data_IF_511576855394
#
_entry.id   IF_511576855394
#
_cell.length_a   1.000
_cell.length_b   1.000
_cell.length_c   1.000
_cell.angle_alpha   90.00
_cell.angle_beta   90.00
_cell.angle_gamma   90.00
#
_symmetry.space_group_name_H-M   'P 1'
#
loop_
_entity.id
_entity.type
_entity.pdbx_description
1 polymer ?
#
# COMPACT_ATOMS: atom_id res chain seq x y z
N UNK A 1 -17.46 -48.73 42.91
CA UNK A 1 -16.32 -48.81 43.22
C UNK A 1 -15.39 -49.26 41.77
N UNK A 2 -14.29 -48.10 41.52
CA UNK A 2 -14.01 -48.79 40.56
C UNK A 2 -13.10 -49.69 40.39
N UNK A 3 -12.99 -50.32 41.76
CA UNK A 3 -12.39 -51.55 41.35
C UNK A 3 -13.34 -52.71 40.96
N UNK A 4 -14.26 -52.33 40.34
CA UNK A 4 -15.60 -52.95 39.94
C UNK A 4 -15.69 -52.90 38.10
N UNK A 5 -14.36 -52.33 37.58
CA UNK A 5 -14.00 -52.24 36.17
C UNK A 5 -13.26 -52.50 35.79
N UNK A 6 -12.71 -53.40 35.01
CA UNK A 6 -11.17 -53.69 34.44
C UNK A 6 -10.78 -52.82 33.47
N UNK A 7 -9.75 -52.42 33.23
CA UNK A 7 -9.12 -51.69 31.93
C UNK A 7 -9.79 -52.45 30.57
N UNK A 8 -10.84 -51.02 29.81
CA UNK A 8 -11.30 -51.19 28.98
C UNK A 8 -12.61 -51.90 28.82
N UNK A 9 -12.94 -52.11 30.41
CA UNK A 9 -14.40 -53.01 29.97
C UNK A 9 -15.07 -52.07 29.72
N UNK A 10 -15.49 -50.60 30.23
CA UNK A 10 -16.59 -49.91 29.42
C UNK A 10 -16.30 -49.61 27.95
N UNK A 11 -16.83 -49.97 26.87
CA UNK A 11 -16.98 -49.54 25.60
C UNK A 11 -17.99 -48.51 25.12
N UNK A 12 -17.97 -48.16 23.77
CA UNK A 12 -18.84 -46.91 23.24
C UNK A 12 -20.68 -47.97 23.49
N UNK A 13 -20.43 -49.34 23.67
CA UNK A 13 -22.05 -49.96 23.85
C UNK A 13 -22.91 -49.70 25.08
N UNK A 14 -21.65 -49.40 25.96
CA UNK A 14 -21.82 -49.33 27.78
C UNK A 14 -21.86 -47.64 28.14
N UNK A 15 -22.22 -46.93 26.70
CA UNK A 15 -22.07 -45.13 27.22
C UNK A 15 -23.80 -45.27 25.72
N UNK A 16 -24.90 -44.60 26.23
CA UNK A 16 -25.72 -44.19 25.20
C UNK A 16 -25.60 -42.96 24.99
N UNK A 17 -25.56 -42.47 23.47
CA UNK A 17 -26.13 -41.37 23.37
C UNK A 17 -26.63 -39.96 23.98
N UNK A 18 -25.81 -38.92 24.03
CA UNK A 18 -25.50 -38.21 25.48
C UNK A 18 -25.45 -38.36 26.65
N UNK A 19 -24.71 -39.58 26.48
CA UNK A 19 -24.65 -39.85 28.40
C UNK A 19 -23.52 -39.18 28.95
N UNK A 20 -22.67 -38.47 28.30
CA UNK A 20 -21.20 -37.83 28.28
C UNK A 20 -21.94 -36.18 27.87
N UNK A 21 -22.44 -35.69 28.95
CA UNK A 21 -22.54 -34.19 29.12
C UNK A 21 -21.46 -33.12 29.43
N UNK A 22 -21.50 -31.86 28.98
CA UNK A 22 -20.17 -31.20 29.12
C UNK A 22 -19.88 -31.12 30.68
N UNK A 23 -20.69 -30.90 31.37
CA UNK A 23 -20.96 -31.39 33.20
C UNK A 23 -20.09 -32.58 33.61
N UNK A 24 -19.93 -33.28 32.85
CA UNK A 24 -18.89 -34.90 32.81
C UNK A 24 -17.51 -34.70 32.50
N UNK A 25 -17.40 -33.85 31.47
CA UNK A 25 -15.81 -32.94 31.03
C UNK A 25 -15.06 -31.67 31.64
N UNK A 26 -14.39 -31.80 32.61
CA UNK A 26 -13.86 -31.24 33.42
C UNK A 26 -13.33 -30.14 32.54
N UNK A 27 -12.95 -29.15 32.80
CA UNK A 27 -12.66 -27.93 31.83
C UNK A 27 -10.53 -28.20 31.64
N UNK A 28 -10.71 -27.95 30.49
CA UNK A 28 -9.08 -28.24 30.51
C UNK A 28 -8.76 -29.41 29.46
N UNK A 29 -9.57 -30.38 30.17
CA UNK A 29 -9.15 -31.70 29.71
C UNK A 29 -9.11 -32.37 28.56
N UNK A 30 -10.13 -31.36 27.29
CA UNK A 30 -9.77 -31.94 25.89
C UNK A 30 -9.03 -30.68 25.32
N UNK A 31 -7.59 -31.39 25.21
CA UNK A 31 -6.26 -30.67 24.12
C UNK A 31 -6.62 -30.94 23.17
N UNK A 32 -5.59 -30.29 22.47
CA UNK A 32 -5.29 -30.08 20.95
C UNK A 32 -5.04 -31.43 20.36
N UNK A 33 -4.67 -32.17 20.90
CA UNK A 33 -3.74 -33.66 20.89
C UNK A 33 -5.44 -34.82 20.45
N UNK A 34 -6.51 -34.71 21.05
CA UNK A 34 -7.46 -34.86 21.55
C UNK A 34 -8.68 -34.51 20.04
N UNK A 35 -8.16 -33.20 19.41
CA UNK A 35 -8.98 -33.17 18.66
C UNK A 35 -8.12 -33.39 17.23
N UNK A 36 -8.95 -34.30 16.23
CA UNK A 36 -8.52 -34.80 14.95
C UNK A 36 -8.09 -33.95 14.11
N UNK A 37 -7.78 -34.18 13.18
CA UNK A 37 -6.88 -33.00 11.87
C UNK A 37 -8.61 -32.91 11.18
N UNK A 38 -9.14 -31.64 11.20
CA UNK A 38 -10.63 -31.32 10.26
C UNK A 38 -11.52 -31.88 11.09
N UNK A 39 -11.89 -32.14 12.35
CA UNK A 39 -12.66 -32.38 13.49
C UNK A 39 -13.62 -30.78 13.49
N UNK A 40 -12.83 -29.92 13.42
CA UNK A 40 -13.80 -28.96 13.68
C UNK A 40 -14.03 -27.91 12.49
N UNK A 41 -15.16 -28.38 11.96
CA UNK A 41 -15.43 -27.96 10.50
C UNK A 41 -16.19 -26.82 10.82
N UNK A 42 -16.57 -25.77 9.50
CA UNK A 42 -17.25 -24.96 9.64
C UNK A 42 -18.85 -24.49 10.09
N UNK A 43 -19.39 -26.04 10.25
CA UNK A 43 -20.54 -26.16 10.75
C UNK A 43 -20.68 -26.59 12.33
N UNK A 44 -19.66 -26.53 12.93
CA UNK A 44 -19.27 -26.76 14.11
C UNK A 44 -18.83 -25.33 14.69
N UNK A 45 -18.65 -24.72 14.38
CA UNK A 45 -18.49 -23.15 14.14
C UNK A 45 -19.92 -21.85 14.17
N UNK A 46 -20.34 -21.67 15.14
CA UNK A 46 -21.68 -20.76 14.96
C UNK A 46 -21.35 -19.65 14.61
N UNK A 47 -21.90 -18.79 13.69
CA UNK A 47 -21.49 -17.40 13.08
C UNK A 47 -21.98 -16.54 14.62
N UNK A 48 -20.40 -15.48 14.96
CA UNK A 48 -19.88 -14.49 15.70
C UNK A 48 -19.64 -15.41 16.43
N UNK A 49 -19.07 -16.56 16.79
CA UNK A 49 -18.80 -17.57 17.68
C UNK A 49 -16.40 -17.21 18.38
N UNK A 50 -16.25 -16.94 16.71
CA UNK A 50 -15.27 -16.57 16.63
C UNK A 50 -14.90 -14.90 16.76
N UNK A 51 -14.82 -14.20 17.84
CA UNK A 51 -14.60 -12.57 18.04
C UNK A 51 -13.00 -12.40 18.46
N UNK A 52 -12.68 -11.03 18.15
CA UNK A 52 -11.43 -10.63 18.26
C UNK A 52 -11.06 -11.23 19.38
N UNK A 53 -11.29 -11.13 20.54
CA UNK A 53 -10.58 -11.55 21.42
C UNK A 53 -9.92 -13.22 21.14
N UNK A 54 -10.47 -13.49 20.52
CA UNK A 54 -10.17 -15.34 20.15
C UNK A 54 -9.10 -14.84 18.79
N UNK A 55 -8.54 -14.25 18.23
CA UNK A 55 -7.39 -14.37 17.49
C UNK A 55 -6.37 -13.42 18.13
N UNK A 56 -5.51 -13.66 17.83
CA UNK A 56 -4.25 -13.24 18.86
C UNK A 56 -3.53 -12.10 17.93
N UNK A 57 -2.95 -11.16 18.54
CA UNK A 57 -2.68 -10.10 17.58
C UNK A 57 -1.74 -11.16 16.65
N UNK A 58 -1.33 -10.42 15.16
CA UNK A 58 -1.11 -10.18 13.96
C UNK A 58 -0.90 -12.21 13.68
N UNK A 59 -2.05 -12.91 13.92
CA UNK A 59 -2.12 -13.77 13.92
C UNK A 59 -3.31 -14.31 12.30
N UNK A 60 -3.42 -12.86 12.10
CA UNK A 60 -4.27 -12.89 10.30
C UNK A 60 -3.37 -11.85 10.01
N UNK A 61 -2.51 -12.78 8.57
CA UNK A 61 -1.81 -11.93 7.95
C UNK A 61 -2.07 -12.10 6.35
N UNK A 62 -1.39 -11.72 5.40
CA UNK A 62 -2.00 -11.89 3.73
C UNK A 62 -2.52 -13.45 3.07
N UNK A 63 -1.77 -14.17 3.74
CA UNK A 63 -2.26 -15.54 3.71
C UNK A 63 -3.70 -16.20 3.72
N UNK A 64 -4.02 -15.18 5.17
CA UNK A 64 -5.76 -15.87 5.58
C UNK A 64 -6.40 -14.53 4.23
N UNK A 65 -6.05 -13.61 3.77
CA UNK A 65 -7.05 -13.29 2.54
C UNK A 65 -7.44 -13.33 1.24
N UNK A 66 -8.33 -14.12 0.70
CA UNK A 66 -8.16 -14.42 -1.01
C UNK A 66 -8.33 -12.73 -1.48
N UNK A 67 -7.46 -12.53 -2.41
CA UNK A 67 -7.66 -11.92 -3.73
C UNK A 67 -8.90 -10.81 -3.71
N UNK A 68 -9.06 -9.81 -3.51
CA UNK A 68 -10.35 -9.28 -3.79
C UNK A 68 -11.36 -9.16 -2.05
N UNK A 69 -10.94 -9.68 -1.56
CA UNK A 69 -11.61 -10.10 0.02
C UNK A 69 -11.89 -9.01 1.05
N UNK A 70 -10.76 -8.52 0.44
CA UNK A 70 -11.16 -6.51 1.46
C UNK A 70 -11.61 -5.76 0.21
N UNK A 71 -12.81 -4.88 0.21
CA UNK A 71 -13.13 -4.37 -0.54
C UNK A 71 -13.47 -3.06 0.08
N UNK A 72 -14.10 -1.96 -0.57
CA UNK A 72 -14.51 -0.74 0.21
C UNK A 72 -15.34 -0.83 1.47
N UNK A 73 -16.43 -1.66 1.86
CA UNK A 73 -16.86 -1.62 3.10
C UNK A 73 -16.32 -2.44 4.38
N UNK A 74 -14.81 -3.07 3.85
CA UNK A 74 -14.06 -3.12 5.06
C UNK A 74 -12.78 -2.21 5.30
N UNK A 75 -13.13 -1.24 4.77
CA UNK A 75 -12.25 0.10 5.02
C UNK A 75 -13.27 1.17 5.08
N UNK A 76 -13.06 1.43 6.91
CA UNK A 76 -14.19 2.15 6.85
C UNK A 76 -13.53 4.00 6.13
N UNK A 77 -14.65 4.98 6.16
CA UNK A 77 -13.86 6.33 5.65
C UNK A 77 -12.84 6.76 6.54
N UNK A 78 -11.88 7.11 6.36
CA UNK A 78 -10.66 7.87 6.57
C UNK A 78 -9.44 6.94 7.05
N UNK A 79 -9.98 5.57 7.04
CA UNK A 79 -8.84 4.27 7.63
C UNK A 79 -7.44 4.42 6.88
N UNK A 80 -7.83 5.05 5.39
CA UNK A 80 -6.28 5.20 4.58
C UNK A 80 -5.99 6.57 5.29
N UNK A 81 -4.68 6.62 5.44
CA UNK A 81 -4.43 7.92 6.03
C UNK A 81 -3.30 8.01 5.17
N UNK A 82 -3.09 9.34 5.14
CA UNK A 82 -1.41 10.09 3.99
C UNK A 82 -0.59 8.86 4.80
N UNK A 83 0.04 8.52 6.11
CA UNK A 83 0.98 7.86 6.60
C UNK A 83 0.61 5.81 5.60
N UNK A 84 -0.31 5.44 5.23
CA UNK A 84 -0.54 4.29 4.27
C UNK A 84 -0.49 4.52 2.87
N UNK A 85 -0.19 5.77 2.49
CA UNK A 85 -0.35 5.55 1.01
C UNK A 85 1.36 5.60 0.74
N UNK A 86 2.12 5.43 -0.46
CA UNK A 86 3.18 5.35 -0.80
C UNK A 86 3.88 5.97 -0.65
N UNK A 87 4.96 6.46 -0.30
CA UNK A 87 6.05 7.29 -0.06
C UNK A 87 6.25 8.40 -1.74
N UNK A 88 5.88 8.02 -2.72
CA UNK A 88 5.44 8.62 -3.96
C UNK A 88 4.61 9.57 -3.64
N UNK A 89 3.52 9.76 -3.22
CA UNK A 89 2.38 10.23 -2.92
C UNK A 89 2.28 11.63 -1.59
N UNK A 90 3.18 11.20 -0.92
CA UNK A 90 3.14 11.94 0.22
C UNK A 90 4.63 12.36 0.61
N UNK A 91 5.83 12.48 -0.27
CA UNK A 91 6.74 13.18 -0.08
C UNK A 91 7.51 13.89 -1.00
N UNK A 92 7.95 15.30 -0.77
CA UNK A 92 8.59 16.09 -1.57
C UNK A 92 10.16 15.34 -1.42
N UNK A 93 10.35 15.60 -2.57
CA UNK A 93 11.94 15.36 -2.72
C UNK A 93 12.46 16.44 -3.33
N UNK A 94 13.37 17.27 -2.31
CA UNK A 94 14.14 17.79 -2.60
C UNK A 94 15.50 17.51 -3.26
N UNK A 95 16.12 17.97 -4.68
CA UNK A 95 17.01 17.49 -5.44
C UNK A 95 18.05 18.71 -5.16
N UNK A 96 18.08 19.49 -4.17
CA UNK A 96 18.88 20.39 -4.27
C UNK A 96 19.71 21.55 -5.44
N UNK A 97 21.24 21.55 -5.65
CA UNK A 97 21.30 22.30 -6.91
C UNK A 97 22.41 21.37 -7.13
N UNK A 98 22.08 21.45 -8.87
CA UNK A 98 23.17 20.95 -10.05
C UNK A 98 22.65 20.97 -11.01
N UNK A 99 23.19 20.44 -12.46
CA UNK A 99 23.30 20.58 -13.86
C UNK A 99 22.61 19.32 -14.23
N UNK A 100 22.91 18.13 -13.43
CA UNK A 100 22.19 16.56 -13.67
C UNK A 100 21.67 15.81 -12.59
N UNK A 101 20.27 15.73 -12.57
CA UNK A 101 19.39 15.94 -11.48
C UNK A 101 18.46 14.50 -12.30
N UNK A 102 18.19 13.64 -11.37
CA UNK A 102 17.31 12.40 -11.25
C UNK A 102 15.77 12.42 -10.52
N UNK A 103 14.75 13.03 -11.49
CA UNK A 103 13.82 12.72 -11.62
C UNK A 103 13.08 11.17 -11.36
N UNK A 104 12.95 10.63 -9.88
CA UNK A 104 12.82 9.52 -9.86
C UNK A 104 10.79 9.37 -9.27
N UNK A 105 10.79 9.14 -10.30
CA UNK A 105 8.85 9.04 -10.49
C UNK A 105 8.26 7.76 -9.67
N UNK A 106 9.24 6.58 -8.98
CA UNK A 106 9.15 5.88 -8.27
C UNK A 106 9.00 6.18 -6.70
N UNK A 107 9.95 7.71 -6.11
CA UNK A 107 10.71 8.22 -4.90
C UNK A 107 8.91 9.17 -4.56
N UNK A 108 9.27 9.67 -5.86
CA UNK A 108 8.38 11.28 -5.52
C UNK A 108 7.02 11.26 -6.43
N UNK A 109 6.24 12.60 -6.34
CA UNK A 109 5.34 13.47 -7.10
C UNK A 109 5.53 14.37 -7.71
N UNK A 110 5.98 15.18 -6.19
CA UNK A 110 6.92 16.37 -6.11
C UNK A 110 8.09 16.28 -5.99
N UNK A 111 8.46 17.23 -6.74
CA UNK A 111 10.12 17.38 -7.17
C UNK A 111 10.14 19.29 -6.59
N UNK A 112 11.81 19.55 -5.77
CA UNK A 112 11.71 20.85 -5.94
C UNK A 112 13.41 21.22 -6.18
N UNK A 113 13.71 22.07 -7.14
CA UNK A 113 15.37 22.10 -7.27
C UNK A 113 15.51 23.75 -7.37
N UNK A 114 16.83 23.71 -7.52
CA UNK A 114 17.55 24.91 -8.12
C UNK A 114 18.65 25.09 -8.14
N UNK A 115 18.46 25.55 -9.92
CA UNK A 115 19.46 25.56 -10.82
C UNK A 115 20.48 26.40 -10.79
N UNK A 116 22.04 25.99 -10.85
CA UNK A 116 22.98 26.99 -10.59
C UNK A 116 24.16 26.89 -11.89
N UNK A 117 23.14 26.11 -12.98
CA UNK A 117 23.86 26.00 -14.78
C UNK A 117 22.64 25.72 -15.17
N UNK A 118 22.65 25.29 -16.70
CA UNK A 118 21.92 24.66 -17.06
C UNK A 118 22.11 23.58 -17.09
N UNK A 119 20.33 22.45 -16.77
CA UNK A 119 20.40 21.57 -16.05
C UNK A 119 19.40 20.33 -16.87
N UNK A 120 19.99 18.68 -16.59
CA UNK A 120 18.97 18.34 -17.42
C UNK A 120 18.88 17.89 -16.14
N UNK A 121 17.42 17.49 -16.45
CA UNK A 121 16.36 16.66 -15.85
C UNK A 121 16.19 15.41 -16.25
N UNK A 122 16.98 14.08 -15.73
CA UNK A 122 16.65 12.40 -16.26
C UNK A 122 15.35 12.23 -15.28
N UNK A 123 14.13 11.70 -16.28
CA UNK A 123 13.51 10.98 -15.53
C UNK A 123 13.60 9.00 -15.65
N UNK A 124 13.41 8.94 -14.48
CA UNK A 124 13.00 7.07 -14.29
C UNK A 124 11.76 6.67 -13.38
N UNK A 125 11.84 5.45 -13.54
CA UNK A 125 10.84 4.48 -13.29
C UNK A 125 9.12 5.14 -13.62
N UNK A 126 8.70 6.08 -14.41
CA UNK A 126 7.69 6.61 -14.75
C UNK A 126 6.66 5.16 -15.11
N UNK A 127 5.51 5.76 -14.37
CA UNK A 127 4.15 5.11 -15.08
C UNK A 127 3.01 5.58 -15.89
N UNK A 128 2.48 5.01 -16.55
CA UNK A 128 1.49 5.74 -17.16
C UNK A 128 0.47 6.58 -16.39
N UNK A 129 -0.44 7.11 -16.66
CA UNK A 129 -1.33 8.36 -16.51
C UNK A 129 -0.49 8.93 -14.71
N UNK A 130 0.32 8.80 -14.21
CA UNK A 130 1.75 9.31 -13.44
C UNK A 130 1.56 10.72 -13.83
N UNK A 131 1.28 12.34 -12.90
CA UNK A 131 1.58 13.41 -12.48
C UNK A 131 2.56 13.60 -11.48
N UNK A 132 3.03 14.31 -12.43
CA UNK A 132 4.58 14.74 -11.69
C UNK A 132 4.71 16.21 -11.49
N UNK A 133 4.84 16.75 -10.42
CA UNK A 133 5.18 18.26 -10.54
C UNK A 133 6.76 18.60 -9.68
N UNK A 134 7.54 19.84 -10.85
CA UNK A 134 8.88 19.83 -10.79
C UNK A 134 8.33 21.43 -10.26
N UNK A 135 8.90 21.78 -9.19
CA UNK A 135 8.91 23.23 -8.50
C UNK A 135 10.82 23.67 -9.15
N UNK A 136 10.84 24.67 -9.95
CA UNK A 136 12.32 24.55 -10.47
C UNK A 136 12.28 25.99 -10.42
N UNK A 137 13.63 26.58 -9.76
CA UNK A 137 14.37 27.86 -9.33
C UNK A 137 15.71 27.88 -10.23
N UNK A 138 16.17 29.94 -10.49
CA UNK A 138 17.15 29.37 -10.82
C UNK A 138 16.93 30.22 -12.54
N UNK A 139 18.21 31.10 -12.82
CA UNK A 139 18.25 31.84 -14.01
C UNK A 139 19.47 31.15 -15.09
N UNK A 140 18.25 29.54 -15.74
CA UNK A 140 19.21 28.92 -16.23
C UNK A 140 18.26 27.88 -17.40
N UNK A 141 18.85 26.67 -18.27
CA UNK A 141 17.73 26.56 -19.16
C UNK A 141 17.62 24.94 -18.64
N UNK A 142 16.32 24.73 -18.16
CA UNK A 142 15.77 23.07 -18.04
C UNK A 142 16.12 22.32 -19.04
N UNK A 143 16.17 21.11 -18.93
CA UNK A 143 16.12 20.04 -20.16
C UNK A 143 15.33 18.72 -19.46
N UNK A 144 13.96 18.61 -19.94
CA UNK A 144 14.04 17.12 -19.33
C UNK A 144 14.29 15.96 -20.43
N UNK A 145 14.88 14.78 -20.10
CA UNK A 145 15.55 14.02 -20.86
C UNK A 145 14.93 12.04 -19.86
N UNK A 146 14.57 11.20 -21.65
CA UNK A 146 14.80 10.08 -20.77
C UNK A 146 15.38 9.54 -21.86
N UNK A 147 16.17 8.30 -22.12
CA UNK A 147 16.51 7.45 -23.45
C UNK A 147 15.16 6.88 -24.04
N UNK A 148 15.12 7.52 -25.37
CA UNK A 148 13.63 6.86 -26.22
C UNK A 148 12.63 7.64 -25.97
N UNK A 149 12.49 8.11 -25.12
CA UNK A 149 11.65 9.23 -24.57
C UNK A 149 10.90 10.64 -26.09
N UNK A 150 9.68 10.84 -25.64
CA UNK A 150 9.30 11.78 -26.45
C UNK A 150 8.14 12.58 -25.56
N UNK A 151 8.91 13.90 -25.32
CA UNK A 151 8.61 15.09 -24.67
C UNK A 151 7.49 16.54 -25.82
N UNK A 152 6.58 16.42 -25.20
CA UNK A 152 5.61 16.84 -25.88
C UNK A 152 4.84 18.24 -24.84
N UNK A 153 5.59 19.79 -25.02
CA UNK A 153 5.16 20.98 -24.46
C UNK A 153 3.61 21.36 -24.50
N UNK A 154 2.78 21.47 -23.65
CA UNK A 154 1.46 22.26 -24.02
C UNK A 154 1.33 23.33 -23.16
N UNK A 155 0.58 23.99 -24.53
CA UNK A 155 0.80 25.75 -24.04
C UNK A 155 2.33 26.36 -24.59
N UNK A 156 2.18 27.68 -24.65
CA UNK A 156 3.30 28.91 -25.37
C UNK A 156 3.89 29.12 -23.87
N UNK A 157 3.50 28.72 -22.60
CA UNK A 157 4.95 29.33 -22.03
C UNK A 157 6.09 29.07 -21.74
N UNK A 158 6.87 29.69 -21.95
CA UNK A 158 8.09 29.07 -21.71
C UNK A 158 9.21 29.22 -19.82
N UNK A 159 9.73 28.32 -19.69
CA UNK A 159 10.64 28.41 -18.17
C UNK A 159 10.98 30.28 -18.02
N UNK A 160 10.93 30.57 -17.09
CA UNK A 160 11.07 31.85 -16.56
C UNK A 160 12.40 32.03 -15.99
N UNK A 161 13.36 32.12 -15.81
CA UNK A 161 14.31 32.14 -14.97
C UNK A 161 14.23 33.31 -14.05
N UNK A 162 13.61 34.07 -14.22
CA UNK A 162 13.29 35.13 -13.29
C UNK A 162 12.42 35.29 -12.07
N UNK A 163 11.93 34.06 -11.78
CA UNK A 163 10.91 33.35 -10.83
C UNK A 163 11.06 31.81 -10.43
N UNK A 164 10.03 31.60 -9.52
CA UNK A 164 10.00 29.76 -9.50
C UNK A 164 9.11 29.12 -10.89
N UNK A 165 9.09 28.40 -11.11
CA UNK A 165 8.00 27.77 -12.12
C UNK A 165 7.73 26.28 -11.91
N UNK A 166 6.55 26.07 -12.18
CA UNK A 166 5.65 24.97 -12.15
C UNK A 166 6.11 24.44 -13.11
N UNK A 167 6.29 23.24 -13.41
CA UNK A 167 6.90 22.13 -14.40
C UNK A 167 5.78 21.07 -14.23
N UNK A 168 4.67 20.37 -14.80
CA UNK A 168 3.96 19.50 -14.43
C UNK A 168 4.00 18.65 -15.84
N UNK A 169 4.31 17.64 -15.19
CA UNK A 169 4.56 16.54 -16.43
C UNK A 169 3.79 14.95 -15.98
N UNK A 170 3.12 14.94 -17.15
CA UNK A 170 2.31 13.88 -17.41
C UNK A 170 2.77 12.41 -18.03
N UNK A 171 2.81 11.73 -17.31
CA UNK A 171 3.04 10.37 -18.00
C UNK A 171 2.13 9.42 -19.40
N UNK A 172 1.94 9.99 -20.37
CA UNK A 172 0.77 9.48 -21.18
C UNK A 172 1.00 8.32 -21.48
N UNK A 173 2.51 7.24 -21.78
CA UNK A 173 2.72 6.35 -22.59
C UNK A 173 3.92 5.85 -21.59
N UNK A 174 3.72 4.80 -20.88
CA UNK A 174 5.31 4.09 -20.05
C UNK A 174 5.58 2.92 -21.04
N UNK A 175 5.34 2.66 -22.52
CA UNK A 175 5.63 1.17 -23.12
C UNK A 175 7.35 1.34 -24.00
N UNK A 176 7.94 0.94 -24.62
CA UNK A 176 8.86 0.84 -25.30
C UNK A 176 9.02 1.88 -25.80
N UNK A 177 8.26 3.23 -25.73
CA UNK A 177 8.89 4.63 -26.12
C UNK A 177 7.85 5.88 -25.53
N UNK A 178 8.16 6.22 -24.15
CA UNK A 178 7.84 6.53 -23.35
C UNK A 178 7.34 7.87 -24.01
N UNK A 179 5.89 8.41 -23.48
CA UNK A 179 5.60 9.88 -24.15
C UNK A 179 4.74 10.37 -22.59
N UNK A 180 5.27 11.90 -22.73
CA UNK A 180 5.32 12.69 -22.12
C UNK A 180 4.59 13.70 -22.60
N UNK A 181 3.51 14.87 -21.62
CA UNK A 181 3.56 16.17 -22.40
C UNK A 181 3.43 16.80 -20.52
N UNK A 182 4.42 18.06 -20.99
CA UNK A 182 4.53 18.74 -19.83
C UNK A 182 3.99 20.19 -20.22
N UNK A 183 3.89 21.34 -19.27
CA UNK A 183 3.36 22.26 -19.24
C UNK A 183 4.58 23.44 -17.97
N UNK A 184 4.19 24.27 -18.66
CA UNK A 184 5.45 25.55 -17.18
C UNK A 184 4.48 26.38 -17.19
N UNK A 185 4.56 26.75 -15.64
CA UNK A 185 3.21 28.07 -15.41
C UNK A 185 4.85 28.59 -14.22
N UNK A 186 5.11 29.92 -14.99
CA UNK A 186 5.94 30.36 -13.90
C UNK A 186 5.05 30.90 -12.47
N UNK A 187 5.45 30.89 -11.27
CA UNK A 187 4.92 31.12 -10.20
C UNK A 187 5.06 32.81 -9.66
N UNK A 188 4.02 33.84 -9.81
CA UNK A 188 3.99 34.53 -9.68
C UNK A 188 3.99 35.01 -7.45
N UNK A 189 4.70 35.71 -7.24
CA UNK A 189 4.96 36.19 -6.26
C UNK A 189 3.73 36.90 -5.36
N UNK A 190 2.68 36.21 -4.69
CA UNK A 190 1.46 36.83 -4.06
C UNK A 190 2.08 37.98 -3.56
N UNK A 191 1.89 39.20 -3.61
CA UNK A 191 2.26 40.27 -2.60
C UNK A 191 1.25 40.81 -1.95
N UNK A 192 -0.20 40.21 -2.72
CA UNK A 192 -1.23 40.47 -2.03
C UNK A 192 -1.58 40.00 -0.48
N UNK A 193 -1.59 41.35 0.14
CA UNK A 193 -1.85 40.67 2.11
C UNK A 193 -3.15 40.30 2.11
#
# INVERSE_FOLDING_TARGET
DSEHYTDGSIDTAHLADGSITAAKIADGTVVAAEIADNAVTTAKINADAVTGAKIADDAINSEHYTDGSIDTAHIADNQVTHDKLENRYTVLSALGTGTNQTLDFSAATTFTATMNGNATFTITNPKQGQVVDLILAGNHTPTLAMSGATFNKVGSVDYDGSTTNLIQILVADDASSEIFYYSVAPIASDTTP
#
